data_IF_989240391884
#
_entry.id   IF_989240391884
#
_cell.length_a   1.000
_cell.length_b   1.000
_cell.length_c   1.000
_cell.angle_alpha   90.00
_cell.angle_beta   90.00
_cell.angle_gamma   90.00
#
_symmetry.space_group_name_H-M   'P 1'
#
loop_
_entity.id
_entity.type
_entity.pdbx_description
1 polymer ?
#
# COMPACT_ATOMS: atom_id res chain seq x y z
N UNK A 1 21.67 26.17 17.75
CA UNK A 1 22.97 25.08 17.23
C UNK A 1 23.53 23.83 17.90
N UNK A 2 22.72 22.61 17.25
CA UNK A 2 23.69 21.59 17.57
C UNK A 2 23.01 20.90 16.90
N UNK A 3 24.00 20.17 15.86
CA UNK A 3 24.55 19.94 14.82
C UNK A 3 23.40 18.85 14.66
N UNK A 4 23.03 19.06 13.29
CA UNK A 4 21.98 17.91 12.11
C UNK A 4 23.06 17.07 11.46
N UNK A 5 23.33 15.92 11.97
CA UNK A 5 24.07 14.87 11.17
C UNK A 5 23.28 14.28 10.12
N UNK A 6 23.07 14.99 8.97
CA UNK A 6 22.68 14.66 7.56
C UNK A 6 23.67 13.02 7.54
N UNK A 7 23.05 12.40 7.38
CA UNK A 7 23.90 10.83 7.16
C UNK A 7 23.15 10.97 5.15
N UNK A 8 24.39 11.36 4.81
CA UNK A 8 24.20 11.54 3.03
C UNK A 8 24.20 10.60 2.78
N UNK A 9 23.29 9.96 2.29
CA UNK A 9 23.14 8.86 1.11
C UNK A 9 24.01 8.57 0.43
N UNK A 10 25.93 8.75 0.22
CA UNK A 10 26.65 8.93 -0.48
C UNK A 10 28.19 8.52 0.00
N UNK A 11 27.97 6.60 -0.53
CA UNK A 11 28.72 5.78 -0.34
C UNK A 11 27.60 4.63 -0.39
N UNK A 12 27.67 3.92 -1.62
CA UNK A 12 28.81 3.19 -2.28
C UNK A 12 28.34 2.90 -3.65
N UNK A 13 29.65 3.23 -4.87
CA UNK A 13 29.32 2.24 -6.04
C UNK A 13 31.09 2.50 -6.21
N UNK A 14 31.46 1.42 -6.33
CA UNK A 14 32.74 1.11 -6.77
C UNK A 14 32.36 -0.32 -7.00
N UNK A 15 32.68 -0.69 -8.60
CA UNK A 15 32.01 -2.14 -9.42
C UNK A 15 31.03 -3.13 -9.14
N UNK A 16 30.47 -3.00 -9.55
CA UNK A 16 30.07 -4.27 -10.55
C UNK A 16 28.83 -4.09 -11.91
N UNK A 17 29.75 -4.08 -12.85
CA UNK A 17 29.58 -4.43 -14.09
C UNK A 17 29.36 -6.16 -14.37
N UNK A 18 28.36 -6.62 -13.75
CA UNK A 18 28.10 -7.86 -13.77
C UNK A 18 26.88 -7.51 -14.82
N UNK A 19 26.31 -8.77 -16.05
CA UNK A 19 25.34 -8.39 -16.49
C UNK A 19 24.21 -9.01 -15.58
N UNK A 20 23.48 -8.18 -15.19
CA UNK A 20 22.45 -8.80 -14.16
C UNK A 20 21.64 -9.78 -14.43
N UNK A 21 21.68 -11.03 -14.69
CA UNK A 21 21.17 -11.90 -14.93
C UNK A 21 19.48 -12.52 -14.70
N UNK A 22 19.30 -11.24 -13.52
CA UNK A 22 17.85 -11.22 -13.38
C UNK A 22 17.34 -9.95 -13.69
N UNK A 23 17.18 -9.33 -15.06
CA UNK A 23 17.17 -8.21 -15.39
C UNK A 23 15.82 -8.44 -16.13
N UNK A 24 14.89 -7.70 -16.09
CA UNK A 24 13.83 -7.93 -17.54
C UNK A 24 12.84 -6.87 -17.79
N UNK A 25 12.18 -6.63 -19.03
CA UNK A 25 11.51 -5.69 -19.64
C UNK A 25 10.05 -6.25 -19.22
N UNK A 26 10.09 -7.82 -18.78
CA UNK A 26 8.78 -8.12 -18.71
C UNK A 26 9.18 -9.81 -17.87
N UNK A 27 8.35 -10.01 -16.90
CA UNK A 27 8.93 -10.85 -15.84
C UNK A 27 7.88 -10.62 -14.81
N UNK A 28 8.13 -11.55 -13.27
CA UNK A 28 7.86 -11.49 -12.45
C UNK A 28 8.64 -11.68 -11.29
N UNK A 29 8.37 -11.24 -10.28
CA UNK A 29 9.44 -11.81 -9.08
C UNK A 29 8.14 -12.00 -8.05
N UNK A 30 8.36 -12.96 -6.72
CA UNK A 30 7.60 -13.36 -6.12
C UNK A 30 8.15 -13.20 -4.82
N UNK A 31 7.88 -12.85 -3.67
CA UNK A 31 7.64 -12.89 -2.23
C UNK A 31 6.91 -14.52 -1.61
N UNK A 32 7.22 -15.50 -1.21
CA UNK A 32 6.73 -16.51 0.14
C UNK A 32 6.58 -16.58 1.31
N UNK A 33 5.59 -16.79 1.67
CA UNK A 33 5.60 -17.09 3.48
C UNK A 33 5.04 -15.51 3.85
N UNK A 34 4.27 -14.82 3.21
CA UNK A 34 3.84 -13.18 3.68
C UNK A 34 2.63 -13.36 4.94
N UNK A 35 2.88 -12.90 5.69
CA UNK A 35 1.97 -12.75 6.30
C UNK A 35 2.56 -13.01 7.71
N UNK A 36 2.21 -12.50 9.41
CA UNK A 36 2.64 -12.64 10.25
C UNK A 36 1.58 -12.13 11.55
N UNK A 37 1.99 -13.21 12.93
CA UNK A 37 1.71 -12.43 14.24
C UNK A 37 2.17 -11.21 14.47
N UNK A 38 2.03 -10.12 14.83
CA UNK A 38 2.32 -8.99 15.52
C UNK A 38 1.40 -8.07 15.81
N UNK A 39 1.87 -6.86 16.98
CA UNK A 39 1.53 -5.56 16.88
C UNK A 39 1.90 -4.46 16.16
N UNK A 40 0.70 -3.27 15.99
CA UNK A 40 1.24 -1.81 15.47
C UNK A 40 -0.05 -0.99 16.55
N UNK A 41 1.12 0.30 16.24
CA UNK A 41 0.58 1.16 17.58
C UNK A 41 -0.56 2.07 16.55
N UNK A 42 -1.28 2.25 16.86
CA UNK A 42 -2.55 3.34 16.12
C UNK A 42 -2.46 4.03 16.87
N UNK A 43 -2.85 5.62 15.97
CA UNK A 43 -2.79 6.85 16.76
C UNK A 43 -4.27 7.06 17.17
N UNK A 44 -3.74 7.56 18.97
CA UNK A 44 -5.13 7.35 19.41
C UNK A 44 -5.64 9.18 20.14
N UNK A 45 -4.72 10.18 19.26
CA UNK A 45 -4.30 11.76 19.47
C UNK A 45 -4.24 12.23 18.58
N UNK A 46 -4.53 13.48 17.98
CA UNK A 46 -3.70 14.24 16.80
C UNK A 46 -4.18 15.68 17.67
N UNK A 47 -3.05 16.25 18.20
CA UNK A 47 -3.27 17.56 18.74
C UNK A 47 -2.68 18.41 17.69
N UNK A 48 -3.18 19.16 16.84
CA UNK A 48 -3.34 20.33 15.68
C UNK A 48 -3.59 22.11 16.01
N UNK A 49 -2.30 22.69 16.20
CA UNK A 49 -2.82 24.06 15.87
C UNK A 49 -1.82 24.49 15.88
N UNK A 50 -2.03 26.10 16.04
CA UNK A 50 -1.26 27.03 15.50
C UNK A 50 0.42 26.80 16.15
N UNK A 51 0.50 26.55 17.30
CA UNK A 51 2.01 26.30 18.10
C UNK A 51 2.33 25.23 18.48
N UNK A 52 1.43 24.35 17.97
CA UNK A 52 1.54 22.44 18.40
C UNK A 52 0.77 22.01 17.03
N UNK A 53 1.59 20.64 17.15
CA UNK A 53 1.68 19.45 16.19
C UNK A 53 2.31 18.02 16.71
N UNK A 54 1.22 17.58 17.21
CA UNK A 54 1.91 16.33 18.06
C UNK A 54 0.73 15.29 17.61
N UNK A 55 1.14 13.81 17.28
CA UNK A 55 0.68 12.46 17.77
C UNK A 55 0.72 11.52 18.73
N UNK A 56 0.15 11.34 19.56
CA UNK A 56 -0.15 10.61 20.74
C UNK A 56 -0.51 9.13 20.32
N UNK A 57 0.26 8.19 20.78
CA UNK A 57 0.38 6.23 20.33
C UNK A 57 -0.98 6.04 21.32
N UNK A 58 -1.26 5.21 20.78
CA UNK A 58 -2.43 4.26 21.59
C UNK A 58 -1.45 3.02 21.75
N UNK A 59 -2.42 2.27 22.61
CA UNK A 59 -1.64 1.26 22.44
C UNK A 59 -1.46 -0.06 21.53
N UNK A 60 -0.97 -1.11 21.71
CA UNK A 60 -0.55 -1.81 20.40
C UNK A 60 -1.88 -2.59 20.64
N UNK A 61 -2.01 -2.60 19.27
CA UNK A 61 -3.11 -3.85 18.84
C UNK A 61 -2.23 -4.71 17.97
N UNK A 62 -3.28 -6.07 18.19
CA UNK A 62 -2.78 -7.27 17.17
C UNK A 62 -3.28 -7.63 15.56
N UNK A 63 -2.19 -7.65 14.71
CA UNK A 63 -2.57 -8.70 13.44
C UNK A 63 -2.24 -9.58 13.73
N UNK A 64 -2.58 -10.31 12.78
CA UNK A 64 -2.54 -11.86 12.16
C UNK A 64 -2.76 -12.39 11.29
N UNK A 65 -2.25 -13.06 10.26
CA UNK A 65 -2.73 -13.98 9.29
C UNK A 65 -2.17 -13.88 8.37
N UNK A 66 -2.66 -14.57 7.56
CA UNK A 66 -2.11 -14.06 5.58
C UNK A 66 -2.38 -13.14 4.72
N UNK A 67 -0.99 -12.76 4.09
CA UNK A 67 -0.36 -11.44 3.98
C UNK A 67 -0.98 -10.12 4.88
N UNK A 68 -0.67 -10.37 6.22
CA UNK A 68 -0.98 -9.46 6.75
C UNK A 68 0.11 -8.70 7.67
N UNK A 69 0.52 -7.25 8.01
CA UNK A 69 -0.88 -6.35 7.87
C UNK A 69 -1.47 -5.87 6.42
N UNK A 70 -0.55 -6.24 5.29
CA UNK A 70 -1.43 -5.55 4.06
C UNK A 70 -2.58 -6.51 3.72
N UNK A 71 -3.26 -7.69 4.45
CA UNK A 71 -3.97 -8.07 4.05
C UNK A 71 -5.77 -6.95 4.21
N UNK A 72 -5.29 -5.94 5.59
CA UNK A 72 -6.02 -4.53 5.65
C UNK A 72 -5.86 -3.83 4.13
N UNK A 73 -7.20 -2.82 4.52
CA UNK A 73 -6.90 -1.56 3.78
C UNK A 73 -5.79 -0.93 3.12
N UNK A 74 -5.39 -0.56 1.90
CA UNK A 74 -4.38 0.10 1.36
C UNK A 74 -4.39 0.89 0.37
N UNK A 75 -3.89 2.12 0.59
CA UNK A 75 -3.89 3.47 0.02
C UNK A 75 -2.49 3.11 -1.39
N UNK A 76 -3.18 3.48 -2.34
CA UNK A 76 -2.19 3.35 -3.56
C UNK A 76 -1.37 5.19 -4.07
N UNK A 77 -0.18 5.16 -3.46
CA UNK A 77 0.67 5.73 -3.53
C UNK A 77 1.20 5.67 -5.72
N UNK A 78 1.24 6.79 -6.03
CA UNK A 78 2.17 7.44 -7.10
C UNK A 78 3.05 8.51 -7.01
N UNK A 79 4.31 7.93 -7.03
CA UNK A 79 5.22 9.32 -7.02
C UNK A 79 6.49 9.11 -8.09
N UNK A 80 6.12 10.36 -8.80
CA UNK A 80 6.77 10.56 -9.63
C UNK A 80 8.20 11.15 -10.07
N UNK A 81 9.22 10.65 -11.21
CA UNK A 81 8.57 10.89 -12.76
C UNK A 81 7.07 9.58 -12.79
N UNK A 82 5.78 9.82 -13.22
CA UNK A 82 5.15 8.69 -13.23
C UNK A 82 4.09 9.42 -14.20
N UNK A 83 3.54 8.22 -15.69
CA UNK A 83 2.31 8.75 -15.97
C UNK A 83 1.79 7.59 -16.12
N UNK A 84 0.32 7.87 -15.42
CA UNK A 84 -1.02 6.47 -15.10
C UNK A 84 -1.44 6.28 -15.86
N UNK A 85 -2.11 5.68 -16.75
CA UNK A 85 -2.86 5.17 -17.67
C UNK A 85 -4.14 4.84 -17.65
N UNK A 86 -4.43 3.34 -16.61
CA UNK A 86 -5.09 3.08 -16.43
C UNK A 86 -4.29 2.09 -15.07
N UNK A 87 -5.36 1.79 -13.57
CA UNK A 87 -5.77 1.27 -12.74
C UNK A 87 -6.80 0.24 -12.56
N UNK A 88 -6.79 -0.73 -12.14
CA UNK A 88 -7.62 -1.66 -11.79
C UNK A 88 -7.79 -1.90 -10.57
N UNK A 89 -8.53 -2.39 -9.15
CA UNK A 89 -8.49 -3.13 -8.48
C UNK A 89 -9.63 -4.22 -8.25
N UNK A 90 -8.78 -5.35 -7.61
CA UNK A 90 -9.63 -6.89 -8.19
C UNK A 90 -9.54 -7.48 -6.64
N UNK A 91 -11.01 -8.11 -6.19
CA UNK A 91 -11.17 -9.03 -5.15
C UNK A 91 -11.55 -10.68 -5.89
N UNK A 92 -11.25 -11.36 -4.99
CA UNK A 92 -11.67 -13.06 -5.16
C UNK A 92 -11.34 -14.08 -3.92
N UNK A 93 -12.01 -14.15 -3.26
CA UNK A 93 -12.35 -15.25 -2.17
C UNK A 93 -10.91 -15.99 -2.07
N UNK A 94 -10.97 -16.85 -2.98
CA UNK A 94 -9.53 -17.51 -2.84
C UNK A 94 -9.00 -17.47 -4.27
N UNK A 95 -7.55 -18.05 -4.26
CA UNK A 95 -6.35 -17.86 -5.37
C UNK A 95 -5.36 -18.17 -4.52
N UNK A 96 -4.67 -19.08 -4.97
CA UNK A 96 -3.21 -20.02 -4.97
C UNK A 96 -2.70 -20.03 -6.23
N UNK A 97 -1.33 -19.19 -6.37
CA UNK A 97 -0.38 -19.27 -7.54
C UNK A 97 -0.13 -20.25 -7.96
N UNK A 98 0.01 -20.91 -9.10
CA UNK A 98 0.33 -22.26 -9.48
C UNK A 98 -0.76 -23.10 -9.06
N UNK A 99 -1.70 -22.61 -8.48
CA UNK A 99 -3.09 -23.80 -8.10
C UNK A 99 -4.15 -23.65 -9.55
N UNK A 100 -4.99 -24.74 -9.19
CA UNK A 100 -6.04 -24.79 -9.99
C UNK A 100 -7.01 -23.91 -9.36
N UNK A 101 -7.35 -22.77 -9.94
CA UNK A 101 -8.81 -22.00 -10.00
C UNK A 101 -9.25 -21.71 -10.36
N UNK A 102 -10.72 -21.89 -10.87
CA UNK A 102 -11.62 -21.12 -11.42
C UNK A 102 -12.20 -20.14 -10.88
N UNK A 103 -11.66 -19.51 -9.78
CA UNK A 103 -12.20 -18.32 -9.14
C UNK A 103 -12.92 -17.26 -9.91
N UNK A 104 -13.44 -16.33 -10.06
CA UNK A 104 -13.29 -15.26 -10.80
C UNK A 104 -12.99 -13.89 -9.98
N UNK A 105 -12.27 -12.93 -10.48
CA UNK A 105 -11.70 -11.77 -10.09
C UNK A 105 -12.16 -10.91 -10.05
N UNK A 106 -12.79 -10.24 -9.47
CA UNK A 106 -13.90 -9.01 -9.75
C UNK A 106 -13.33 -7.78 -9.40
N UNK A 107 -13.06 -6.76 -10.57
CA UNK A 107 -13.16 -5.73 -10.49
C UNK A 107 -13.90 -4.77 -9.59
N UNK A 108 -13.20 -4.41 -8.63
CA UNK A 108 -13.63 -3.19 -7.34
C UNK A 108 -13.62 -1.97 -7.33
N UNK A 109 -13.11 -1.31 -8.39
CA UNK A 109 -12.30 0.25 -8.74
C UNK A 109 -11.46 -0.35 -10.33
N UNK A 110 -12.04 1.13 -10.93
CA UNK A 110 -10.75 1.47 -11.74
C UNK A 110 -10.82 2.67 -12.21
N UNK A 111 -9.73 3.14 -12.65
CA UNK A 111 -9.09 4.13 -13.60
C UNK A 111 -8.95 4.03 -14.96
N UNK A 112 -9.14 4.64 -16.13
CA UNK A 112 -9.17 4.68 -17.20
C UNK A 112 -8.98 6.18 -18.12
N UNK A 113 -7.67 6.88 -18.26
CA UNK A 113 -7.82 7.84 -18.91
C UNK A 113 -7.17 8.10 -20.56
N UNK A 114 -6.94 6.83 -21.15
CA UNK A 114 -6.82 6.89 -22.38
C UNK A 114 -8.06 6.68 -23.87
N UNK A 115 -9.06 7.02 -23.36
CA UNK A 115 -9.87 7.60 -23.77
C UNK A 115 -9.96 9.10 -23.78
N UNK A 116 -11.15 9.63 -24.86
CA UNK A 116 -11.55 11.18 -24.82
C UNK A 116 -12.11 11.48 -23.59
N UNK A 117 -12.37 10.34 -22.76
CA UNK A 117 -12.86 11.21 -21.41
C UNK A 117 -12.30 9.93 -20.03
N UNK A 118 -11.87 10.36 -19.08
CA UNK A 118 -11.56 8.87 -18.28
C UNK A 118 -12.61 8.62 -17.92
N UNK A 119 -12.84 7.32 -17.54
CA UNK A 119 -13.43 6.74 -16.92
C UNK A 119 -12.57 6.10 -15.43
N UNK A 120 -13.82 6.32 -14.62
CA UNK A 120 -13.44 6.13 -12.90
C UNK A 120 -14.73 5.76 -12.46
N UNK A 121 -14.39 4.58 -11.47
CA UNK A 121 -15.51 3.96 -10.44
C UNK A 121 -14.54 3.61 -9.19
N UNK A 122 -15.40 3.80 -8.12
CA UNK A 122 -14.24 3.81 -6.85
C UNK A 122 -13.07 3.82 -6.36
N UNK A 123 -13.33 5.49 -6.99
CA UNK A 123 -11.88 6.10 -6.55
C UNK A 123 -11.94 7.56 -6.39
N UNK A 124 -11.07 7.75 -4.86
CA UNK A 124 -10.58 9.42 -4.86
C UNK A 124 -9.26 9.65 -4.94
N UNK A 125 -8.96 10.28 -5.96
CA UNK A 125 -7.39 11.14 -6.05
C UNK A 125 -7.42 12.08 -5.04
N UNK A 126 -6.16 12.12 -3.92
CA UNK A 126 -6.08 13.21 -3.12
C UNK A 126 -4.38 13.36 -3.10
N UNK A 127 -3.95 14.70 -2.85
CA UNK A 127 -2.45 14.77 -2.44
C UNK A 127 -2.75 15.63 -1.56
N UNK A 128 -0.76 15.43 -0.42
CA UNK A 128 -0.54 16.23 0.16
C UNK A 128 -0.19 17.75 -0.10
N UNK A 129 -1.39 18.40 -0.68
CA UNK A 129 -1.15 19.62 -0.65
C UNK A 129 -2.40 20.92 -0.35
N UNK A 130 -2.97 20.35 0.77
CA UNK A 130 -3.74 21.05 2.27
C UNK A 130 -2.69 21.76 2.84
N UNK A 131 -3.40 22.18 3.86
CA UNK A 131 -2.45 22.99 4.45
C UNK A 131 -1.77 22.39 5.44
N UNK A 132 -0.28 23.07 5.82
CA UNK A 132 0.51 23.13 6.16
C UNK A 132 0.98 22.47 7.97
N UNK A 133 1.43 21.39 7.95
CA UNK A 133 1.42 21.14 9.76
C UNK A 133 3.27 20.79 10.02
N UNK A 134 3.78 20.89 10.78
CA UNK A 134 5.02 20.59 11.37
C UNK A 134 5.27 19.80 11.44
N UNK A 135 4.36 18.33 12.27
CA UNK A 135 4.66 16.86 12.38
C UNK A 135 4.48 16.24 11.39
N UNK A 136 3.35 16.54 10.83
CA UNK A 136 2.87 15.92 10.00
C UNK A 136 2.56 15.81 8.10
N UNK A 137 3.60 17.27 7.99
CA UNK A 137 3.77 17.51 6.90
C UNK A 137 2.18 18.54 5.93
N UNK A 138 2.25 18.70 4.65
CA UNK A 138 0.88 19.18 4.11
C UNK A 138 -0.22 17.88 4.61
N UNK A 139 -1.72 18.67 4.88
CA UNK A 139 -2.77 17.27 4.68
C UNK A 139 -3.24 17.37 3.45
N UNK A 140 -3.66 16.04 3.29
CA UNK A 140 -4.48 15.20 2.47
C UNK A 140 -5.54 16.22 1.71
N UNK A 141 -5.65 16.33 0.15
CA UNK A 141 -6.64 17.64 0.19
C UNK A 141 -7.18 17.27 -1.64
N UNK A 142 -8.15 17.10 -1.84
CA UNK A 142 -8.23 16.78 -3.26
C UNK A 142 -7.54 17.65 -4.33
N UNK A 143 -7.16 17.28 -5.45
CA UNK A 143 -6.67 17.97 -6.54
C UNK A 143 -7.38 17.78 -7.87
N UNK A 144 -6.95 19.04 -8.75
CA UNK A 144 -7.47 18.98 -10.12
C UNK A 144 -6.54 17.74 -10.71
N UNK A 145 -7.19 17.72 -12.71
CA UNK A 145 -7.24 16.85 -13.14
C UNK A 145 -5.48 16.98 -13.46
N UNK A 146 -4.31 17.75 -13.29
CA UNK A 146 -3.50 17.72 -13.26
C UNK A 146 -2.32 17.02 -11.97
N UNK A 147 -3.33 16.36 -11.11
CA UNK A 147 -2.78 15.53 -9.77
C UNK A 147 -1.94 16.58 -8.99
N UNK A 148 -1.77 17.26 -8.84
CA UNK A 148 -1.03 18.62 -8.44
C UNK A 148 -1.47 19.64 -7.38
N UNK A 149 -2.65 20.23 -8.05
CA UNK A 149 -3.50 22.07 -7.47
C UNK A 149 -3.77 21.32 -6.59
N UNK A 150 -4.42 22.54 -5.85
CA UNK A 150 -5.36 22.14 -4.53
C UNK A 150 -7.16 22.06 -5.33
N UNK A 151 -7.71 21.12 -5.19
CA UNK A 151 -9.20 21.31 -5.23
C UNK A 151 -10.13 21.36 -4.72
N UNK A 152 -11.46 21.17 -4.47
CA UNK A 152 -12.68 21.93 -3.56
C UNK A 152 -12.91 20.24 -3.71
N UNK A 153 -13.22 19.65 -4.85
CA UNK A 153 -13.79 18.01 -5.01
C UNK A 153 -13.00 17.06 -5.67
N UNK A 154 -13.20 15.80 -6.25
CA UNK A 154 -11.97 15.28 -6.93
C UNK A 154 -12.16 15.09 -8.07
N UNK A 155 -10.75 16.02 -8.52
CA UNK A 155 -10.49 16.18 -10.21
C UNK A 155 -9.84 14.70 -10.25
N UNK A 156 -10.45 14.20 -11.74
CA UNK A 156 -9.92 13.28 -12.43
C UNK A 156 -8.73 13.38 -13.23
N UNK A 157 -7.27 12.85 -12.85
CA UNK A 157 -6.24 12.75 -13.53
C UNK A 157 -6.78 12.87 -15.37
N UNK A 158 -6.26 13.72 -15.84
CA UNK A 158 -6.14 13.64 -17.25
C UNK A 158 -5.35 12.74 -17.88
N UNK A 159 -5.33 12.31 -19.04
CA UNK A 159 -4.27 12.22 -19.82
C UNK A 159 -3.04 12.28 -19.95
N UNK A 160 -2.74 13.96 -19.68
CA UNK A 160 -1.78 15.12 -20.18
C UNK A 160 -0.94 15.07 -18.54
N UNK A 161 -1.63 14.36 -17.56
CA UNK A 161 -0.92 14.54 -16.05
C UNK A 161 -0.08 13.86 -16.48
N UNK A 162 1.51 14.59 -16.07
CA UNK A 162 2.70 14.44 -15.75
C UNK A 162 2.99 14.69 -14.02
N UNK A 163 3.27 13.63 -12.90
CA UNK A 163 4.08 13.41 -11.99
C UNK A 163 5.33 13.83 -12.44
N UNK A 164 5.43 15.22 -11.46
CA UNK A 164 6.81 15.23 -11.59
C UNK A 164 7.72 14.30 -10.49
N UNK A 165 9.37 14.80 -10.75
CA UNK A 165 10.07 14.14 -9.64
C UNK A 165 9.73 14.71 -7.90
N UNK A 166 9.77 13.44 -7.29
CA UNK A 166 9.56 13.85 -5.81
C UNK A 166 8.16 14.18 -5.19
N UNK A 167 6.94 14.75 -6.73
CA UNK A 167 5.72 14.58 -6.44
C UNK A 167 4.94 13.67 -6.36
N UNK A 168 4.05 13.39 -5.46
CA UNK A 168 3.25 11.80 -5.01
C UNK A 168 1.69 12.40 -4.98
N UNK A 169 0.68 11.89 -5.31
CA UNK A 169 -0.44 11.70 -5.02
C UNK A 169 -1.05 10.48 -4.75
N UNK A 170 -2.45 10.56 -4.05
CA UNK A 170 -2.89 9.03 -3.15
C UNK A 170 -3.99 8.53 -3.69
N UNK A 171 -4.44 7.41 -3.98
CA UNK A 171 -5.89 6.89 -4.56
C UNK A 171 -5.97 6.43 -3.91
N UNK A 172 -7.31 6.37 -2.96
CA UNK A 172 -8.07 5.97 -2.00
C UNK A 172 -9.88 5.16 -2.87
N UNK A 173 -10.50 4.30 -2.22
CA UNK A 173 -11.64 3.90 -2.81
C UNK A 173 -12.76 5.35 -2.76
N UNK A 174 -13.63 5.04 -3.26
CA UNK A 174 -14.62 6.69 -2.96
C UNK A 174 -15.87 6.29 -1.24
N UNK A 175 -15.03 5.00 -0.69
CA UNK A 175 -16.01 4.61 0.51
C UNK A 175 -15.16 5.76 1.55
N UNK A 176 -16.33 6.91 2.23
CA UNK A 176 -15.79 7.94 2.94
C UNK A 176 -15.38 6.97 4.53
N UNK A 177 -14.47 7.85 4.98
CA UNK A 177 -14.28 7.32 6.27
C UNK A 177 -15.83 8.01 7.39
N UNK A 178 -16.14 7.19 8.51
CA UNK A 178 -16.70 7.19 9.55
C UNK A 178 -15.87 8.91 10.41
N UNK A 179 -16.50 9.27 11.30
CA UNK A 179 -16.11 10.11 12.20
C UNK A 179 -14.81 9.65 12.57
N UNK A 180 -13.80 10.66 12.72
CA UNK A 180 -12.07 10.24 13.28
C UNK A 180 -12.38 9.72 14.50
N UNK A 181 -12.17 8.28 15.16
CA UNK A 181 -12.44 7.94 16.52
C UNK A 181 -11.21 6.75 16.24
N UNK A 182 -10.55 6.36 16.91
CA UNK A 182 -9.75 5.35 17.68
C UNK A 182 -10.27 3.84 17.29
N UNK A 183 -11.58 3.75 17.31
CA UNK A 183 -12.78 2.51 16.92
C UNK A 183 -13.39 2.44 15.99
N UNK A 184 -12.78 3.60 15.17
CA UNK A 184 -14.00 3.72 14.03
C UNK A 184 -13.42 2.93 12.85
N UNK A 185 -13.73 2.18 11.83
CA UNK A 185 -13.37 2.20 10.49
C UNK A 185 -12.23 3.11 10.22
N UNK A 186 -10.96 3.48 9.51
CA UNK A 186 -10.46 4.80 9.61
C UNK A 186 -9.30 5.10 10.65
N UNK A 187 -9.72 4.67 12.14
CA UNK A 187 -9.06 5.52 13.12
C UNK A 187 -9.21 7.10 13.31
N UNK A 188 -7.78 7.48 13.93
CA UNK A 188 -7.63 9.03 13.80
C UNK A 188 -7.27 9.88 13.05
N UNK A 189 -7.80 10.37 12.29
CA UNK A 189 -7.10 11.02 11.18
C UNK A 189 -7.50 12.70 11.93
N UNK A 190 -6.43 13.68 11.12
CA UNK A 190 -6.30 15.14 11.08
C UNK A 190 -8.48 15.45 10.87
N UNK A 191 -9.03 16.75 11.22
CA UNK A 191 -9.86 17.24 11.27
C UNK A 191 -9.90 17.98 9.97
N UNK A 192 -11.01 18.09 9.17
CA UNK A 192 -10.93 18.72 8.20
C UNK A 192 -10.20 18.86 6.53
N UNK A 193 -9.78 17.28 6.30
CA UNK A 193 -9.39 16.84 5.22
C UNK A 193 -10.87 16.18 4.64
N UNK A 194 -10.61 15.71 3.34
CA UNK A 194 -11.04 14.54 2.93
C UNK A 194 -10.38 13.41 3.11
N UNK A 195 -11.56 11.93 4.14
CA UNK A 195 -11.09 10.87 4.17
C UNK A 195 -11.28 9.74 3.92
N UNK A 196 -11.04 8.92 3.10
CA UNK A 196 -11.29 7.49 2.49
C UNK A 196 -10.89 6.29 2.98
N UNK A 197 -11.43 5.27 2.94
CA UNK A 197 -10.74 3.61 3.22
C UNK A 197 -10.05 3.22 1.72
N UNK A 198 -8.96 2.49 1.84
CA UNK A 198 -8.24 2.00 0.83
C UNK A 198 -9.05 0.99 0.29
N UNK A 199 -8.35 0.00 -0.01
CA UNK A 199 -8.37 -0.99 -1.07
C UNK A 199 -8.15 -2.41 -0.52
N UNK A 200 -8.98 -3.01 0.59
CA UNK A 200 -8.29 -4.10 1.57
C UNK A 200 -8.91 -5.62 0.84
N UNK A 201 -8.79 -6.71 1.65
CA UNK A 201 -8.96 -7.81 1.66
C UNK A 201 -7.83 -8.96 1.23
N UNK A 202 -7.44 -10.24 1.80
CA UNK A 202 -6.43 -11.11 1.65
C UNK A 202 -6.12 -11.64 0.66
N UNK A 203 -6.93 -11.88 -0.32
CA UNK A 203 -6.58 -12.30 -1.77
C UNK A 203 -7.25 -10.96 -2.82
N UNK A 204 -5.94 -10.75 -3.56
CA UNK A 204 -6.52 -9.32 -3.85
C UNK A 204 -5.25 -9.07 -5.28
N UNK A 205 -5.70 -7.79 -6.07
CA UNK A 205 -4.97 -7.46 -7.03
C UNK A 205 -4.75 -6.07 -7.55
N UNK A 206 -3.70 -5.58 -7.46
CA UNK A 206 -3.85 -4.39 -8.28
C UNK A 206 -2.88 -4.00 -9.71
N UNK A 207 -3.61 -4.07 -10.77
CA UNK A 207 -3.26 -3.44 -11.82
C UNK A 207 -3.24 -2.16 -12.38
N UNK A 208 -1.68 -1.94 -13.09
CA UNK A 208 -1.36 -0.52 -13.38
C UNK A 208 -0.93 -0.53 -15.24
N UNK A 209 -1.64 0.17 -15.93
CA UNK A 209 -0.99 0.79 -17.23
C UNK A 209 0.00 2.38 -17.25
N UNK A 210 1.12 2.17 -17.16
CA UNK A 210 2.17 3.52 -16.84
C UNK A 210 2.95 3.56 -17.27
N UNK A 211 3.80 4.49 -17.09
CA UNK A 211 4.88 5.27 -18.01
C UNK A 211 5.63 5.53 -16.75
N UNK A 212 7.51 5.58 -16.84
CA UNK A 212 8.14 6.33 -15.98
C UNK A 212 9.27 6.77 -16.60
N UNK A 213 8.64 7.80 -16.90
CA UNK A 213 9.83 8.50 -18.10
C UNK A 213 10.82 9.49 -17.07
N UNK A 214 12.12 9.75 -17.92
CA UNK A 214 13.02 10.47 -17.24
C UNK A 214 12.52 11.97 -16.94
N UNK A 215 12.55 12.24 -15.58
CA UNK A 215 12.24 13.74 -15.56
C UNK A 215 13.93 14.52 -15.90
N UNK A 216 13.61 15.45 -16.50
CA UNK A 216 14.86 16.57 -16.74
C UNK A 216 15.06 18.05 -16.09
N UNK A 217 14.03 18.07 -14.79
CA UNK A 217 13.92 19.02 -14.39
C UNK A 217 14.76 18.81 -13.30
N UNK A 218 15.64 20.38 -13.22
CA UNK A 218 17.00 20.29 -12.40
C UNK A 218 16.54 20.65 -10.76
N UNK A 219 15.02 20.77 -10.90
CA UNK A 219 14.59 21.64 -9.80
C UNK A 219 13.97 21.09 -8.38
N UNK A 220 14.59 19.76 -8.22
CA UNK A 220 13.61 18.97 -6.99
C UNK A 220 15.58 19.21 -5.92
N UNK A 221 14.46 20.08 -4.78
CA UNK A 221 15.61 20.22 -3.62
C UNK A 221 16.05 19.13 -2.78
N UNK A 222 16.09 17.93 -3.34
CA UNK A 222 16.56 16.76 -2.92
C UNK A 222 16.67 15.91 -3.64
N UNK A 223 18.22 15.82 -4.39
CA UNK A 223 18.26 14.56 -5.37
C UNK A 223 18.60 13.68 -5.34
N UNK A 224 17.73 13.18 -4.03
CA UNK A 224 17.40 11.80 -3.54
C UNK A 224 16.12 10.98 -4.46
N UNK A 225 15.48 11.67 -4.56
CA UNK A 225 13.96 11.56 -5.38
C UNK A 225 13.66 12.14 -6.97
N UNK A 226 14.99 12.74 -7.49
CA UNK A 226 14.95 12.71 -8.56
C UNK A 226 15.49 11.52 -9.71
N UNK A 227 14.50 11.00 -10.49
CA UNK A 227 13.87 9.68 -11.11
C UNK A 227 14.06 9.11 -10.12
N UNK A 228 13.17 9.24 -9.21
CA UNK A 228 13.14 7.98 -8.30
C UNK A 228 11.58 7.79 -7.88
N UNK A 229 10.89 6.94 -9.46
CA UNK A 229 9.31 7.04 -9.39
C UNK A 229 8.75 6.17 -8.56
N UNK A 230 8.07 5.65 -8.14
CA UNK A 230 7.37 4.86 -7.20
C UNK A 230 5.34 4.54 -7.49
N UNK A 231 5.25 3.09 -7.47
CA UNK A 231 4.45 2.99 -7.51
C UNK A 231 3.93 2.13 -6.37
N UNK A 232 3.73 2.32 -4.77
CA UNK A 232 3.68 1.67 -3.85
C UNK A 232 2.53 1.56 -2.78
N UNK A 233 2.06 0.70 -2.17
CA UNK A 233 0.73 0.36 -1.22
C UNK A 233 1.19 0.21 0.26
N UNK A 234 0.46 1.67 0.74
CA UNK A 234 0.86 1.92 2.80
C UNK A 234 -0.68 1.28 3.12
N UNK A 235 -0.53 0.87 4.37
CA UNK A 235 -2.05 1.03 5.33
C UNK A 235 -2.63 2.42 5.08
N UNK A 236 -3.98 2.09 4.46
CA UNK A 236 -4.57 3.57 4.13
C UNK A 236 -4.56 4.47 5.10
N UNK A 237 -4.27 4.62 6.74
CA UNK A 237 -3.93 5.08 7.83
C UNK A 237 -2.84 6.27 7.58
N UNK A 238 -1.70 6.03 7.03
CA UNK A 238 -0.11 6.05 6.51
C UNK A 238 -0.64 7.59 6.39
N UNK A 239 -1.17 7.76 5.04
CA UNK A 239 -1.09 9.16 4.42
C UNK A 239 -2.25 10.06 5.11
N UNK A 240 -3.40 8.89 5.67
CA UNK A 240 -4.10 10.45 6.19
C UNK A 240 -4.03 11.00 7.10
N UNK A 241 -3.17 11.18 7.55
CA UNK A 241 -2.43 11.50 8.69
C UNK A 241 -1.16 12.19 8.36
N UNK A 242 0.10 11.92 7.62
CA UNK A 242 1.21 12.76 7.08
C UNK A 242 1.72 12.22 6.21
N UNK A 243 2.23 13.23 5.56
CA UNK A 243 3.22 12.77 4.46
C UNK A 243 4.95 12.98 4.91
N UNK A 244 4.99 12.91 5.95
CA UNK A 244 6.48 12.59 6.76
C UNK A 244 6.88 11.19 7.26
N UNK A 245 7.04 10.35 6.55
CA UNK A 245 7.57 9.24 6.62
C UNK A 245 9.03 9.05 7.35
N UNK A 246 9.10 9.61 8.59
CA UNK A 246 10.43 9.08 9.51
C UNK A 246 9.70 8.33 10.63
N UNK A 247 11.28 8.02 11.15
CA UNK A 247 11.38 6.88 12.24
C UNK A 247 10.95 7.49 13.84
N UNK A 248 11.23 8.64 13.68
CA UNK A 248 10.98 9.32 14.68
C UNK A 248 9.39 10.16 15.19
N UNK A 249 8.75 10.01 14.26
CA UNK A 249 7.40 10.81 13.60
C UNK A 249 6.56 9.95 14.29
N UNK A 250 5.88 9.87 15.73
CA UNK A 250 5.01 9.74 15.76
C UNK A 250 3.00 9.61 15.14
N UNK A 251 3.63 10.31 14.35
CA UNK A 251 2.47 10.71 13.02
C UNK A 251 2.41 9.78 12.26
N UNK A 252 3.68 8.99 11.79
CA UNK A 252 3.83 7.65 10.96
C UNK A 252 3.39 6.50 11.28
N UNK A 253 2.76 5.74 11.28
CA UNK A 253 2.73 4.14 11.99
C UNK A 253 3.45 3.56 10.88
N UNK A 254 3.86 3.71 9.74
CA UNK A 254 5.04 2.54 8.83
C UNK A 254 5.89 2.19 10.19
N UNK A 255 6.72 3.16 10.72
CA UNK A 255 7.62 2.45 12.06
C UNK A 255 6.83 2.36 12.63
N UNK A 256 5.46 2.06 13.14
CA UNK A 256 5.00 1.40 14.10
C UNK A 256 4.06 0.09 13.58
N UNK A 257 4.15 -0.61 12.50
CA UNK A 257 4.13 -2.07 12.38
C UNK A 257 2.72 -2.31 11.46
N UNK A 258 2.08 -0.87 10.60
CA UNK A 258 1.22 -0.69 9.61
C UNK A 258 1.41 -1.35 8.40
N UNK A 259 2.69 -1.38 8.11
CA UNK A 259 3.01 -1.88 6.80
C UNK A 259 3.05 -0.99 5.64
N UNK A 260 3.56 -1.09 4.39
CA UNK A 260 3.47 -0.67 3.70
C UNK A 260 4.29 -2.11 2.23
N UNK A 261 4.28 -1.82 1.00
CA UNK A 261 4.58 -2.51 -0.17
C UNK A 261 4.53 -2.00 -1.16
N UNK A 262 6.33 -1.90 -1.78
CA UNK A 262 6.35 -1.02 -2.61
C UNK A 262 6.29 -1.97 -3.93
N UNK A 263 5.41 -1.88 -5.01
CA UNK A 263 5.12 -2.11 -5.90
C UNK A 263 5.90 -1.95 -7.19
N UNK A 264 6.61 -1.25 -7.48
CA UNK A 264 7.52 -0.55 -8.47
C UNK A 264 8.02 0.89 -7.92
N UNK A 265 9.03 0.55 -7.08
CA UNK A 265 10.51 1.37 -6.69
C UNK A 265 11.57 1.70 -7.50
N UNK A 266 11.87 2.61 -7.89
CA UNK A 266 12.50 2.56 -9.47
C UNK A 266 14.23 3.83 -8.86
N UNK A 267 14.42 3.29 -9.75
CA UNK A 267 15.91 4.37 -9.22
C UNK A 267 16.36 4.81 -11.38
N UNK A 268 17.50 5.30 -11.67
CA UNK A 268 16.99 6.15 -13.09
C UNK A 268 17.02 4.70 -14.18
N UNK A 269 17.15 3.32 -13.98
CA UNK A 269 17.53 2.52 -14.89
C UNK A 269 16.56 1.32 -14.34
N UNK A 270 16.18 0.89 -13.19
CA UNK A 270 15.56 0.12 -12.88
C UNK A 270 14.48 -0.01 -11.85
N UNK A 271 13.69 -1.22 -12.11
CA UNK A 271 12.47 -1.14 -10.63
C UNK A 271 12.79 -2.29 -9.96
N UNK A 272 12.17 -2.26 -8.42
CA UNK A 272 12.35 -3.28 -7.52
C UNK A 272 10.93 -3.38 -7.13
N UNK A 273 10.81 -4.47 -6.33
CA UNK A 273 9.89 -4.81 -5.23
C UNK A 273 10.22 -4.90 -3.84
N UNK A 274 9.70 -4.55 -3.03
CA UNK A 274 9.91 -4.61 -1.38
C UNK A 274 8.62 -4.68 -0.42
N UNK A 275 8.80 -5.39 0.67
CA UNK A 275 8.61 -5.81 1.53
C UNK A 275 8.65 -4.58 3.04
N UNK A 276 7.94 -3.74 3.21
CA UNK A 276 8.22 -2.81 4.17
C UNK A 276 7.05 -3.45 5.46
N UNK A 277 7.48 -4.48 5.64
CA UNK A 277 7.11 -4.83 7.40
C UNK A 277 8.12 -5.15 8.41
N UNK A 278 7.95 -5.02 9.45
CA UNK A 278 8.60 -6.37 10.40
C UNK A 278 8.71 -7.36 10.36
N UNK A 279 7.88 -8.44 9.67
CA UNK A 279 7.75 -9.65 9.25
C UNK A 279 9.63 -10.32 9.33
N UNK A 280 9.98 -10.86 10.11
CA UNK A 280 11.27 -11.54 10.58
C UNK A 280 12.76 -10.68 10.53
N UNK A 281 11.65 -9.45 11.50
CA UNK A 281 12.25 -7.97 11.55
C UNK A 281 12.03 -7.82 12.93
N UNK A 282 13.10 -7.40 14.21
CA UNK A 282 13.33 -6.63 15.38
C UNK A 282 12.83 -5.57 15.67
N UNK A 283 11.76 -4.90 15.96
CA UNK A 283 11.38 -3.66 15.51
C UNK A 283 12.31 -2.76 16.66
N UNK A 284 12.89 -3.19 17.69
CA UNK A 284 13.13 -2.90 18.62
C UNK A 284 14.72 -2.39 18.99
N UNK A 285 15.65 -2.44 17.29
CA UNK A 285 16.87 -2.51 17.22
C UNK A 285 16.86 -1.77 15.97
N UNK A 286 18.00 -0.90 15.96
CA UNK A 286 18.43 0.16 14.96
C UNK A 286 18.21 -0.64 13.68
N UNK A 287 19.58 -1.52 13.53
CA UNK A 287 19.28 -3.04 12.75
C UNK A 287 18.57 -3.75 12.28
N UNK A 288 17.31 -3.69 12.58
CA UNK A 288 15.93 -3.84 12.64
C UNK A 288 15.27 -3.03 11.64
N UNK A 289 15.19 -1.76 12.68
CA UNK A 289 14.41 -0.34 11.88
C UNK A 289 15.17 -0.36 10.51
N UNK A 290 16.24 -0.39 10.22
CA UNK A 290 17.18 -0.03 9.02
C UNK A 290 17.00 -1.34 7.85
N UNK A 291 16.86 -2.46 8.28
CA UNK A 291 16.50 -3.51 7.75
C UNK A 291 14.67 -3.86 6.97
N UNK A 292 14.29 -2.83 7.57
CA UNK A 292 12.79 -2.80 7.29
C UNK A 292 12.81 -2.19 5.39
N UNK A 293 13.75 -1.42 5.08
CA UNK A 293 13.81 -0.96 3.64
C UNK A 293 15.01 -2.05 2.82
N UNK A 294 15.24 -3.13 3.21
CA UNK A 294 16.48 -3.88 2.43
C UNK A 294 15.22 -5.34 2.55
N UNK A 295 14.18 -5.47 2.51
CA UNK A 295 13.75 -6.52 2.31
C UNK A 295 13.23 -6.54 0.46
N UNK A 296 14.25 -6.43 0.01
CA UNK A 296 13.83 -6.43 -1.66
C UNK A 296 13.22 -7.49 -2.18
N UNK A 297 12.94 -7.80 -3.47
CA UNK A 297 13.07 -9.29 -3.97
C UNK A 297 14.41 -9.76 -4.44
N UNK A 298 14.42 -11.04 -5.28
CA UNK A 298 15.60 -11.18 -5.74
C UNK A 298 16.14 -10.78 -7.51
N UNK A 299 14.84 -9.78 -8.04
CA UNK A 299 14.90 -9.73 -9.21
C UNK A 299 14.26 -8.01 -9.57
N UNK A 300 14.65 -7.69 -10.97
CA UNK A 300 14.70 -6.40 -11.12
C UNK A 300 13.64 -6.10 -12.56
N UNK A 301 13.35 -5.13 -12.51
CA UNK A 301 12.58 -4.98 -14.31
C UNK A 301 13.44 -3.49 -14.76
N UNK A 302 13.30 -3.71 -15.95
CA UNK A 302 13.63 -2.67 -16.06
C UNK A 302 13.43 -1.18 -16.34
N UNK A 303 13.18 0.14 -15.75
CA UNK A 303 12.36 1.20 -15.55
C UNK A 303 11.68 1.38 -16.68
N UNK A 304 10.35 1.40 -16.88
CA UNK A 304 9.87 1.82 -18.60
C UNK A 304 10.27 3.41 -18.84
N UNK A 305 10.84 4.17 -19.44
CA UNK A 305 11.58 5.41 -19.51
C UNK A 305 10.82 5.62 -21.04
N UNK A 306 10.89 4.67 -21.92
CA UNK A 306 10.43 5.09 -23.34
C UNK A 306 9.40 4.17 -23.73
N UNK A 307 8.25 3.83 -22.88
CA UNK A 307 6.70 3.29 -23.42
C UNK A 307 6.19 3.21 -22.43
N UNK A 308 5.04 2.57 -22.29
CA UNK A 308 4.13 2.01 -21.50
C UNK A 308 4.12 0.84 -21.20
N UNK A 309 4.23 0.26 -20.38
CA UNK A 309 4.16 -1.18 -19.66
C UNK A 309 2.75 -1.34 -18.92
N UNK A 310 2.44 -2.62 -19.02
CA UNK A 310 1.04 -3.21 -17.72
C UNK A 310 2.08 -4.03 -16.51
N UNK A 311 1.39 -3.50 -15.61
CA UNK A 311 2.03 -4.49 -14.54
C UNK A 311 1.65 -4.36 -13.59
N UNK A 312 1.71 -5.07 -12.35
CA UNK A 312 0.92 -5.04 -11.46
C UNK A 312 1.05 -6.35 -10.00
N UNK A 313 0.56 -6.19 -9.10
CA UNK A 313 0.92 -7.13 -8.09
C UNK A 313 -0.39 -8.04 -7.44
N UNK A 314 -0.33 -9.32 -6.87
CA UNK A 314 -1.05 -10.49 -6.82
C UNK A 314 -0.92 -10.54 -5.20
N UNK A 315 -1.80 -10.67 -4.29
CA UNK A 315 -1.61 -11.19 -3.19
C UNK A 315 -2.44 -12.45 -3.20
N UNK A 316 -2.25 -13.29 -2.61
CA UNK A 316 -2.96 -14.90 -3.06
C UNK A 316 -3.71 -15.20 -1.58
N UNK A 317 -4.41 -16.02 -1.58
CA UNK A 317 -4.40 -16.97 -0.11
C UNK A 317 -3.47 -17.45 0.69
N UNK A 318 -2.66 -17.83 0.20
CA UNK A 318 -1.20 -18.57 1.11
C UNK A 318 0.00 -17.80 1.26
N UNK A 319 -0.01 -16.38 1.08
CA UNK A 319 1.19 -15.63 1.47
C UNK A 319 2.08 -15.53 0.79
N UNK A 320 2.01 -15.68 -0.91
CA UNK A 320 2.52 -15.47 -2.28
C UNK A 320 2.52 -14.50 -2.46
N UNK A 321 2.88 -13.34 -3.16
CA UNK A 321 3.01 -11.90 -3.40
C UNK A 321 3.90 -11.71 -4.69
N UNK A 322 3.09 -11.65 -5.73
CA UNK A 322 4.26 -11.13 -6.84
C UNK A 322 3.58 -10.43 -7.64
N UNK A 323 4.86 -9.60 -7.64
CA UNK A 323 4.75 -9.08 -8.34
C UNK A 323 5.56 -8.74 -10.00
N UNK A 324 4.74 -8.12 -11.22
CA UNK A 324 4.42 -8.42 -12.41
C UNK A 324 4.80 -7.29 -13.43
N UNK A 325 5.92 -7.52 -14.76
CA UNK A 325 5.10 -6.51 -16.06
C UNK A 325 5.64 -7.48 -16.96
N UNK A 326 4.18 -6.85 -17.80
CA UNK A 326 4.02 -7.37 -19.28
C UNK A 326 3.68 -6.61 -20.08
N UNK A 327 4.86 -6.92 -21.12
CA UNK A 327 4.89 -6.22 -22.22
C UNK A 327 3.72 -6.45 -23.85
N UNK A 328 2.99 -7.55 -23.23
CA UNK A 328 2.13 -8.64 -24.05
C UNK A 328 0.65 -7.69 -24.06
N UNK A 329 0.61 -6.85 -23.14
CA UNK A 329 -0.74 -6.26 -22.47
C UNK A 329 -1.50 -7.09 -21.35
N UNK A 330 -2.54 -6.54 -20.61
CA UNK A 330 -3.14 -7.36 -19.95
C UNK A 330 -4.34 -6.81 -20.31
N UNK A 331 -5.37 -7.57 -19.69
CA UNK A 331 -6.46 -7.42 -19.55
C UNK A 331 -6.94 -6.60 -18.36
N UNK A 332 -7.96 -5.57 -18.48
CA UNK A 332 -8.63 -4.31 -17.41
C UNK A 332 -10.45 -4.67 -17.55
N UNK A 333 -10.42 -6.13 -18.20
CA UNK A 333 -11.90 -6.14 -18.03
C UNK A 333 -12.58 -6.13 -16.47
N UNK A 334 -13.98 -6.20 -16.10
CA UNK A 334 -15.03 -6.31 -15.15
C UNK A 334 -14.84 -7.56 -14.20
N UNK A 335 -14.33 -8.62 -15.33
CA UNK A 335 -14.00 -10.38 -14.38
C UNK A 335 -13.08 -10.42 -15.33
N UNK A 336 -12.21 -11.15 -14.51
CA UNK A 336 -11.33 -11.41 -15.11
C UNK A 336 -11.41 -13.33 -13.93
N UNK A 337 -10.92 -14.76 -15.25
CA UNK A 337 -10.86 -15.75 -14.36
C UNK A 337 -9.98 -16.16 -13.84
N UNK A 338 -9.54 -16.92 -12.45
CA UNK A 338 -8.39 -16.80 -12.11
C UNK A 338 -7.76 -18.27 -13.45
N UNK A 339 -7.92 -18.87 -14.34
CA UNK A 339 -7.22 -19.29 -15.19
C UNK A 339 -6.65 -18.45 -16.67
N UNK A 340 -7.15 -17.03 -16.48
CA UNK A 340 -6.25 -16.02 -17.10
C UNK A 340 -5.60 -15.38 -16.47
N UNK A 341 -5.32 -15.17 -14.91
CA UNK A 341 -4.44 -14.53 -14.21
C UNK A 341 -3.22 -15.81 -14.00
N UNK A 342 -3.46 -16.77 -13.65
CA UNK A 342 -2.94 -18.17 -14.02
C UNK A 342 -1.75 -18.49 -15.28
N UNK A 343 -2.70 -18.09 -15.94
CA UNK A 343 -1.91 -18.14 -17.66
C UNK A 343 -0.97 -16.83 -17.76
N UNK A 344 -1.90 -15.50 -17.02
CA UNK A 344 -0.26 -14.64 -17.49
C UNK A 344 0.66 -14.78 -16.52
N UNK A 345 0.68 -15.05 -15.24
CA UNK A 345 1.51 -15.64 -14.34
C UNK A 345 2.57 -16.42 -14.89
N UNK A 346 2.07 -17.29 -15.52
CA UNK A 346 2.92 -18.77 -15.87
C UNK A 346 3.36 -18.60 -17.04
N UNK A 347 3.28 -17.51 -17.89
CA UNK A 347 3.64 -16.95 -19.24
C UNK A 347 4.46 -16.43 -18.85
N UNK A 348 4.80 -15.55 -17.72
CA UNK A 348 6.20 -14.78 -17.63
C UNK A 348 7.58 -15.40 -17.13
N UNK A 349 8.39 -14.94 -17.58
CA UNK A 349 10.12 -15.06 -17.13
C UNK A 349 9.86 -14.82 -15.49
N UNK A 350 10.59 -15.73 -14.64
CA UNK A 350 10.89 -15.25 -13.17
C UNK A 350 12.03 -14.71 -13.50
N UNK A 351 12.28 -13.51 -12.85
CA UNK A 351 13.33 -12.42 -12.32
C UNK A 351 13.59 -12.82 -11.15
N UNK A 352 14.75 -13.46 -11.43
CA UNK A 352 15.77 -14.51 -9.98
C UNK A 352 14.92 -15.34 -9.07
N UNK A 353 14.80 -15.66 -7.96
CA UNK A 353 14.91 -16.50 -7.15
C UNK A 353 13.44 -16.51 -6.16
N UNK A 354 12.83 -17.27 -5.89
CA UNK A 354 11.35 -16.82 -5.16
C UNK A 354 11.70 -16.29 -3.73
N UNK A 355 11.64 -15.12 -3.58
CA UNK A 355 12.14 -14.33 -1.71
C UNK A 355 10.87 -15.04 -0.73
N UNK A 356 11.52 -16.29 -0.03
CA UNK A 356 10.91 -16.54 1.15
C UNK A 356 11.43 -15.65 2.53
N UNK A 357 10.25 -15.05 3.25
CA UNK A 357 9.94 -14.09 4.61
C UNK A 357 10.31 -14.97 5.41
N UNK A 358 11.18 -14.60 6.33
CA UNK A 358 10.82 -15.39 7.94
C UNK A 358 10.25 -14.99 8.35
N UNK A 359 9.61 -16.08 9.43
CA UNK A 359 8.39 -16.03 10.08
C UNK A 359 7.96 -14.99 10.81
N UNK A 360 7.02 -14.42 11.77
CA UNK A 360 7.14 -13.37 12.33
C UNK A 360 7.84 -13.85 13.55
N UNK A 361 7.99 -13.14 14.93
CA UNK A 361 9.07 -13.53 16.03
C UNK A 361 8.06 -13.43 17.20
N UNK A 362 6.98 -13.10 17.16
CA UNK A 362 5.48 -13.32 18.14
C UNK A 362 4.70 -14.36 18.17
N UNK A 363 3.70 -14.41 18.26
CA UNK A 363 2.32 -15.14 18.21
C UNK A 363 1.31 -14.14 19.29
N UNK A 364 0.25 -14.19 18.22
CA UNK A 364 -1.09 -13.39 19.10
C UNK A 364 -1.94 -13.77 20.21
N UNK A 365 -2.17 -13.46 20.82
CA UNK A 365 -2.64 -13.53 21.92
C UNK A 365 -4.31 -14.76 21.62
N UNK A 366 -4.39 -15.64 22.34
CA UNK A 366 -5.67 -16.83 22.02
C UNK A 366 -6.49 -15.92 22.17
N UNK A 367 -7.60 -15.77 21.24
CA UNK A 367 -9.19 -14.92 21.82
C UNK A 367 -9.41 -15.41 22.75
N UNK A 368 -9.89 -14.19 23.62
CA UNK A 368 -10.25 -14.89 24.82
C UNK A 368 -12.03 -15.40 24.98
N UNK A 369 -12.39 -16.49 24.91
CA UNK A 369 -14.02 -16.77 24.59
C UNK A 369 -14.49 -16.14 26.18
N UNK A 370 -15.79 -15.21 25.29
CA UNK A 370 -16.42 -14.67 25.98
C UNK A 370 -17.66 -16.19 26.67
N UNK A 371 -17.01 -16.06 28.06
CA UNK A 371 -17.79 -17.06 28.78
C UNK A 371 -19.22 -16.52 28.31
N UNK A 372 -20.40 -17.40 27.48
CA UNK A 372 -21.71 -17.30 27.47
C UNK A 372 -22.27 -17.46 28.74
N UNK A 373 -22.26 -16.48 29.21
CA UNK A 373 -23.38 -16.06 30.34
C UNK A 373 -24.97 -17.13 30.36
N UNK A 374 -24.42 -18.48 30.59
CA UNK A 374 -26.05 -19.80 30.34
C UNK A 374 -27.23 -18.13 31.39
N UNK A 375 -27.95 -17.86 30.60
CA UNK A 375 -29.12 -17.75 31.29
C UNK A 375 -29.95 -18.74 32.21
N UNK A 376 -30.29 -18.59 33.02
CA UNK A 376 -30.94 -19.67 34.03
C UNK A 376 -32.30 -19.88 33.29
N UNK A 377 -32.62 -20.82 32.47
CA UNK A 377 -33.48 -21.26 32.78
C UNK A 377 -34.98 -20.75 33.96
N UNK A 378 -35.66 -20.21 33.62
CA UNK A 378 -36.68 -20.40 34.57
C UNK A 378 -37.90 -21.39 34.96
N UNK A 379 -37.60 -21.92 35.48
CA UNK A 379 -38.70 -23.17 35.76
C UNK A 379 -40.31 -22.84 35.48
N UNK A 380 -40.73 -23.37 34.78
CA UNK A 380 -42.54 -23.19 34.68
C UNK A 380 -43.09 -23.18 36.10
N UNK A 381 -43.90 -22.53 36.28
CA UNK A 381 -44.88 -22.59 37.52
C UNK A 381 -45.91 -23.42 37.36
N UNK A 382 -46.33 -24.58 37.94
CA UNK A 382 -46.95 -25.51 37.81
C UNK A 382 -48.61 -24.81 38.43
N UNK A 383 -49.35 -24.59 37.45
CA UNK A 383 -50.51 -24.08 37.19
C UNK A 383 -51.25 -25.26 37.93
N UNK A 384 -52.00 -25.23 39.24
CA UNK A 384 -53.13 -25.98 39.80
C UNK A 384 -54.09 -25.55 39.29
N UNK A 385 -54.71 -26.71 38.38
CA UNK A 385 -56.39 -26.81 37.83
C UNK A 385 -57.13 -26.98 39.04
N UNK A 386 -58.11 -26.44 39.50
CA UNK A 386 -59.17 -26.87 40.41
C UNK A 386 -60.48 -26.75 39.04
N UNK A 387 -60.86 -28.44 39.49
CA UNK A 387 -61.86 -28.12 38.94
C UNK A 387 -63.34 -27.45 39.91
N UNK A 388 -64.45 -27.14 39.24
CA UNK A 388 -65.73 -27.35 39.37
C UNK A 388 -66.22 -27.45 38.02
#
# INVERSE_FOLDING_TARGET
MKGLTLLSLGAILADYAAAQSNVGTSGKVQFCGVGYDSTYQPIKKIELTKKKCECTLGDAEWFSGVNAPLSENLAVHVRGPVGLSKFAFYQTDNFVVGGNSSDSWNRTACFDNTGSSPAVNNITFLAHVGAESECMGPALSYVTDDGLTPAKVNGIPSKDMKVPSGVEYVMFSNVSCPASKAKNSCGIYPKGIPAYQGFGGVTKMFLFEFTMPTDLTTEANDSSVINAPSIWLSSDSLPRVTSKYTTDNNCSCLFKGCGAYEVFSANSTLMTSSLVTFQGINPNTTAGVQALFNNTANGYFNRPTNGTVCGGVVFDSEGHVVTFVSTNGTSFDEVISGSTVQSLLSGLPELGDNKVIAAGTETAPAPKTKKTKTKKSKTPKATATSSM
#
